data_IF_772358291826
#
_entry.id   IF_772358291826
#
_cell.length_a   1.000
_cell.length_b   1.000
_cell.length_c   1.000
_cell.angle_alpha   90.00
_cell.angle_beta   90.00
_cell.angle_gamma   90.00
#
_symmetry.space_group_name_H-M   'P 1'
#
loop_
_entity.id
_entity.type
_entity.pdbx_description
1 polymer ?
#
# COMPACT_ATOMS: atom_id res chain seq x y z
N UNK A 1 -2.60 -24.95 18.12
CA UNK A 1 -1.64 -23.28 18.30
C UNK A 1 -1.90 -22.55 17.23
N UNK A 2 -1.43 -21.49 17.67
CA UNK A 2 -1.82 -21.04 15.78
C UNK A 2 -0.58 -21.48 15.23
N UNK A 3 -0.96 -20.77 13.97
CA UNK A 3 -0.58 -20.89 12.54
C UNK A 3 0.65 -19.88 12.05
N UNK A 4 2.08 -19.76 12.34
CA UNK A 4 2.81 -18.52 12.57
C UNK A 4 3.15 -18.42 10.79
N UNK A 5 3.22 -17.11 10.13
CA UNK A 5 2.97 -17.13 8.86
C UNK A 5 3.96 -15.65 8.80
N UNK A 6 4.62 -15.76 7.93
CA UNK A 6 5.27 -14.71 7.15
C UNK A 6 4.52 -14.25 6.21
N UNK A 7 3.99 -12.46 6.38
CA UNK A 7 3.05 -11.76 5.70
C UNK A 7 3.73 -10.94 4.77
N UNK A 8 3.35 -11.06 3.30
CA UNK A 8 4.05 -10.18 2.49
C UNK A 8 2.90 -9.13 1.86
N UNK A 9 2.77 -7.60 1.94
CA UNK A 9 2.17 -6.48 1.84
C UNK A 9 2.25 -5.59 0.27
N UNK A 10 1.74 -6.09 -0.72
CA UNK A 10 2.20 -5.52 -2.14
C UNK A 10 1.75 -3.74 -1.98
N UNK A 11 2.53 -3.13 -3.16
CA UNK A 11 2.14 -2.37 -3.80
C UNK A 11 0.72 -1.82 -4.19
N UNK A 12 0.07 -0.91 -4.09
CA UNK A 12 -0.71 -0.25 -4.86
C UNK A 12 -2.04 0.47 -4.41
N UNK A 13 -1.01 1.54 -3.60
CA UNK A 13 -2.00 3.20 -2.71
C UNK A 13 -3.21 2.66 -2.14
N UNK A 14 -4.21 3.49 -2.42
CA UNK A 14 -5.13 3.62 -1.77
C UNK A 14 -6.02 2.09 -1.34
N UNK A 15 -5.79 1.16 -2.70
CA UNK A 15 -6.10 -0.32 -2.88
C UNK A 15 -4.92 -0.94 -1.51
N UNK A 16 -4.10 -0.43 -0.88
CA UNK A 16 -3.58 -0.57 0.53
C UNK A 16 -4.45 -1.28 1.59
N UNK A 17 -5.50 -0.31 1.87
CA UNK A 17 -6.32 -0.35 2.60
C UNK A 17 -7.12 -1.80 3.10
N UNK A 18 -7.23 -2.43 2.22
CA UNK A 18 -7.41 -4.17 1.87
C UNK A 18 -6.65 -4.57 2.86
N UNK A 19 -5.16 -4.49 3.05
CA UNK A 19 -4.50 -4.98 4.01
C UNK A 19 -4.81 -5.31 5.32
N UNK A 20 -5.50 -3.72 5.85
CA UNK A 20 -5.86 -3.62 7.06
C UNK A 20 -6.89 -4.91 7.07
N UNK A 21 -8.05 -5.39 6.42
CA UNK A 21 -8.65 -5.93 6.26
C UNK A 21 -8.40 -7.61 6.50
N UNK A 22 -7.37 -8.05 5.86
CA UNK A 22 -6.48 -8.95 5.65
C UNK A 22 -5.43 -9.89 6.70
N UNK A 23 -5.20 -8.56 7.56
CA UNK A 23 -4.37 -9.12 8.53
C UNK A 23 -5.54 -8.77 9.67
N UNK A 24 -6.78 -8.97 9.74
CA UNK A 24 -8.31 -8.66 10.67
C UNK A 24 -8.40 -10.54 10.04
N UNK A 25 -8.60 -10.80 9.18
CA UNK A 25 -9.17 -12.40 8.62
C UNK A 25 -8.34 -13.07 9.22
N UNK A 26 -6.42 -13.16 9.12
CA UNK A 26 -5.81 -13.84 9.91
C UNK A 26 -5.85 -13.66 10.88
N UNK A 27 -5.91 -12.64 11.69
CA UNK A 27 -5.65 -13.04 13.37
C UNK A 27 -7.05 -13.37 14.00
N UNK A 28 -8.41 -13.11 12.98
CA UNK A 28 -9.55 -13.88 13.28
C UNK A 28 -10.00 -15.27 13.49
N UNK A 29 -8.41 -15.88 12.57
CA UNK A 29 -8.93 -17.32 11.66
C UNK A 29 -7.91 -18.03 12.67
N UNK A 30 -6.83 -17.34 14.02
CA UNK A 30 -5.78 -18.12 14.49
C UNK A 30 -4.40 -18.56 13.80
N UNK A 31 -4.44 -17.39 12.90
CA UNK A 31 -3.00 -17.01 11.92
C UNK A 31 -2.06 -16.07 13.16
N UNK A 32 -1.03 -16.55 13.64
CA UNK A 32 0.20 -15.31 13.91
C UNK A 32 1.06 -14.85 13.14
N UNK A 33 0.80 -13.30 12.82
CA UNK A 33 1.83 -12.69 12.12
C UNK A 33 3.15 -12.59 12.84
N UNK A 34 4.43 -13.27 12.09
CA UNK A 34 5.72 -13.48 12.77
C UNK A 34 6.67 -12.62 11.82
N UNK A 35 5.86 -12.17 10.57
CA UNK A 35 7.03 -11.43 9.98
C UNK A 35 6.53 -10.72 9.25
N UNK A 36 6.42 -9.91 8.75
CA UNK A 36 6.59 -8.91 7.70
C UNK A 36 7.43 -8.10 7.00
N UNK A 37 7.12 -8.44 5.44
CA UNK A 37 7.51 -7.51 4.25
C UNK A 37 6.80 -6.70 3.72
N UNK A 38 6.82 -5.65 3.14
CA UNK A 38 6.23 -4.58 3.19
C UNK A 38 6.61 -3.61 1.76
N UNK A 39 6.08 -3.03 0.81
CA UNK A 39 5.98 -2.18 -0.25
C UNK A 39 5.51 -1.35 -0.14
N UNK A 40 5.74 0.01 -0.28
CA UNK A 40 4.27 0.91 0.07
C UNK A 40 3.99 1.33 0.49
N UNK A 41 2.43 1.42 0.32
CA UNK A 41 1.45 1.12 1.65
C UNK A 41 1.12 -0.50 2.15
N UNK A 42 1.75 -1.37 1.78
CA UNK A 42 2.08 -2.62 2.13
C UNK A 42 3.27 -2.14 3.22
N UNK A 43 4.30 -1.49 2.88
CA UNK A 43 5.31 -1.12 4.12
C UNK A 43 4.95 -0.20 5.48
N UNK A 44 3.34 0.81 5.05
CA UNK A 44 3.06 1.63 5.91
C UNK A 44 2.00 1.32 6.99
N UNK A 45 1.31 -0.08 5.81
CA UNK A 45 0.52 -1.03 7.44
C UNK A 45 0.83 -1.91 7.95
N UNK A 46 1.88 -2.29 6.94
CA UNK A 46 3.08 -3.94 7.45
C UNK A 46 3.52 -2.88 8.80
N UNK A 47 4.12 -1.75 9.09
CA UNK A 47 5.04 -1.31 10.05
C UNK A 47 3.97 -0.64 10.98
N UNK A 48 3.13 0.18 10.79
CA UNK A 48 1.79 0.29 11.60
C UNK A 48 0.80 -0.87 12.12
N UNK A 49 1.01 -1.79 12.08
CA UNK A 49 1.15 -3.42 12.58
C UNK A 49 1.86 -3.68 13.16
N UNK A 50 3.14 -3.83 13.14
CA UNK A 50 4.29 -4.12 13.58
C UNK A 50 4.73 -3.12 15.07
N UNK A 51 4.06 -2.15 15.05
CA UNK A 51 4.24 -0.98 16.30
C UNK A 51 2.98 -1.39 17.05
N UNK A 52 1.68 -2.54 16.48
CA UNK A 52 0.82 -2.73 17.64
C UNK A 52 -0.41 -1.46 17.60
N UNK A 53 0.00 -0.53 16.53
CA UNK A 53 -1.23 0.60 16.35
C UNK A 53 -2.53 0.33 15.33
N UNK A 54 -2.24 -0.79 14.66
CA UNK A 54 -3.20 -1.00 13.59
C UNK A 54 -4.81 -0.36 13.84
N UNK A 55 -5.17 -0.74 14.84
CA UNK A 55 -6.90 -0.33 15.57
C UNK A 55 -6.71 1.60 15.14
N UNK A 56 -5.66 2.14 16.21
CA UNK A 56 -5.73 3.57 15.70
C UNK A 56 -5.82 3.83 14.37
N UNK A 57 -4.68 3.52 14.09
CA UNK A 57 -4.82 3.70 12.64
C UNK A 57 -6.26 3.55 11.51
N UNK A 58 -6.61 2.61 11.76
CA UNK A 58 -7.90 1.87 10.96
C UNK A 58 -8.92 2.90 11.57
N UNK A 59 -8.82 3.31 12.80
CA UNK A 59 -10.11 4.36 13.03
C UNK A 59 -10.06 5.49 12.53
N UNK A 60 -8.47 6.26 12.40
CA UNK A 60 -8.08 7.58 11.90
C UNK A 60 -8.52 7.37 10.26
N UNK A 61 -8.01 6.42 9.78
CA UNK A 61 -8.53 6.39 8.46
C UNK A 61 -9.77 5.85 7.74
N UNK A 62 -10.47 5.39 8.43
CA UNK A 62 -12.01 5.76 8.50
C UNK A 62 -12.82 6.56 9.05
N UNK A 63 -12.17 7.95 9.44
CA UNK A 63 -12.41 9.33 9.76
C UNK A 63 -12.04 10.40 8.64
N UNK A 64 -11.37 9.64 7.96
CA UNK A 64 -10.69 10.94 6.99
C UNK A 64 -11.74 10.77 5.91
N UNK A 65 -11.89 12.12 5.86
CA UNK A 65 -12.90 13.08 4.39
C UNK A 65 -11.47 13.15 3.00
N UNK A 66 -11.62 13.45 1.75
CA UNK A 66 -11.63 14.05 0.78
C UNK A 66 -10.44 15.36 1.26
N UNK A 67 -11.20 16.16 1.84
CA UNK A 67 -10.08 17.48 2.39
C UNK A 67 -9.19 17.47 3.42
N UNK A 68 -9.33 16.10 4.40
CA UNK A 68 -8.07 15.75 4.92
C UNK A 68 -7.39 15.39 4.61
N UNK A 69 -7.33 14.64 3.57
CA UNK A 69 -6.22 13.76 2.82
C UNK A 69 -5.28 15.17 1.18
N UNK A 70 -6.36 16.17 1.29
CA UNK A 70 -5.92 17.04 0.82
C UNK A 70 -4.83 17.89 1.77
N UNK A 71 -5.34 18.14 2.50
CA UNK A 71 -4.82 18.93 4.55
C UNK A 71 -3.12 18.20 4.34
N UNK A 72 -3.26 16.95 4.44
CA UNK A 72 -2.15 16.37 4.74
C UNK A 72 -1.07 16.04 3.75
N UNK A 73 -1.55 16.44 2.29
CA UNK A 73 -0.12 16.82 1.23
C UNK A 73 0.31 17.68 1.30
N UNK A 74 1.80 18.03 1.96
CA UNK A 74 3.06 19.28 2.18
C UNK A 74 3.06 19.91 0.52
N UNK A 75 2.67 20.43 -0.18
CA UNK A 75 3.36 20.99 -1.02
C UNK A 75 4.87 21.48 -1.02
N UNK A 76 5.87 21.09 -1.76
CA UNK A 76 6.90 21.18 -2.15
C UNK A 76 7.07 22.77 -2.91
N UNK A 77 7.15 23.94 -1.67
CA UNK A 77 7.29 24.92 -2.85
C UNK A 77 9.27 24.94 -3.47
N UNK A 78 8.88 24.77 -4.48
CA UNK A 78 9.60 24.25 -5.36
C UNK A 78 9.45 23.79 -6.89
N UNK A 79 10.55 23.70 -7.75
CA UNK A 79 10.24 23.52 -9.00
C UNK A 79 9.27 22.12 -9.84
N UNK A 80 8.49 21.14 -8.98
CA UNK A 80 8.37 20.20 -9.55
C UNK A 80 6.69 19.91 -9.36
N UNK A 81 6.20 20.87 -8.33
CA UNK A 81 4.92 20.33 -7.98
C UNK A 81 4.57 19.42 -6.92
N UNK A 82 5.88 18.29 -6.51
CA UNK A 82 5.82 17.08 -5.97
C UNK A 82 5.44 17.57 -3.74
N UNK A 83 4.59 16.79 -3.39
CA UNK A 83 4.26 16.52 -1.69
C UNK A 83 5.72 15.90 -1.14
N UNK A 84 6.39 16.73 -0.30
CA UNK A 84 7.12 16.52 0.45
C UNK A 84 6.65 15.12 1.29
N UNK A 85 5.80 14.63 1.59
CA UNK A 85 5.31 14.04 2.83
C UNK A 85 5.72 13.88 4.12
N UNK A 86 6.45 15.02 4.59
CA UNK A 86 6.76 15.06 5.96
C UNK A 86 5.57 15.36 6.75
N UNK A 87 4.29 15.64 6.47
CA UNK A 87 3.26 16.29 7.36
C UNK A 87 2.48 14.88 7.24
N UNK A 88 2.20 13.88 6.32
CA UNK A 88 1.75 12.44 6.92
C UNK A 88 2.55 11.81 7.88
N UNK A 89 3.82 11.47 7.25
CA UNK A 89 4.91 11.13 8.39
C UNK A 89 4.68 11.58 9.90
N UNK A 90 4.64 13.28 9.97
CA UNK A 90 4.49 13.28 11.59
C UNK A 90 3.11 13.00 11.85
N UNK A 91 1.93 12.81 11.14
CA UNK A 91 0.70 12.70 11.96
C UNK A 91 1.12 11.16 12.35
N UNK A 92 1.09 10.03 11.13
CA UNK A 92 1.74 8.91 11.87
C UNK A 92 2.80 8.83 12.73
N UNK A 93 3.80 9.20 12.95
CA UNK A 93 4.80 9.60 13.96
C UNK A 93 3.83 9.81 15.11
N UNK A 94 3.53 10.80 15.07
CA UNK A 94 2.26 11.40 16.87
C UNK A 94 1.18 10.48 17.25
N UNK A 95 0.52 9.52 16.28
CA UNK A 95 -0.13 8.27 16.36
C UNK A 95 0.84 7.42 17.37
N UNK A 96 2.04 6.73 16.62
CA UNK A 96 2.04 5.05 16.66
C UNK A 96 3.70 5.18 17.64
N UNK A 97 4.07 6.89 17.98
CA UNK A 97 5.39 7.04 18.53
C UNK A 97 6.92 6.74 17.63
N UNK A 98 7.74 7.30 18.02
CA UNK A 98 9.18 7.60 17.16
C UNK A 98 9.72 6.18 17.54
N UNK A 99 9.65 5.04 16.91
CA UNK A 99 10.16 3.95 16.77
C UNK A 99 10.89 3.44 16.12
N UNK A 100 12.24 2.18 16.64
CA UNK A 100 13.25 2.13 15.34
C UNK A 100 12.54 0.55 15.06
N UNK A 101 12.76 -0.05 14.01
CA UNK A 101 12.17 -1.19 13.59
C UNK A 101 12.92 -2.49 14.40
N UNK A 102 14.17 -2.13 15.01
CA UNK A 102 14.83 -3.33 15.77
C UNK A 102 13.96 -3.87 17.37
N UNK A 103 12.88 -2.41 17.83
CA UNK A 103 12.50 -2.36 18.67
C UNK A 103 10.98 -2.95 18.51
N UNK A 104 10.60 -3.46 17.37
CA UNK A 104 9.02 -3.90 16.50
C UNK A 104 9.01 -5.45 17.25
N UNK A 105 7.87 -5.85 17.95
CA UNK A 105 7.87 -7.27 18.53
C UNK A 105 7.88 -8.24 17.39
N UNK A 106 7.76 -7.91 15.96
CA UNK A 106 7.63 -8.60 15.40
C UNK A 106 8.79 -8.50 14.08
N UNK A 107 9.37 -9.27 13.46
CA UNK A 107 10.24 -8.96 12.32
C UNK A 107 9.53 -8.25 11.18
N UNK A 108 10.52 -7.17 10.81
CA UNK A 108 9.73 -5.99 9.77
C UNK A 108 10.95 -5.52 8.73
N UNK A 109 10.36 -5.79 7.59
CA UNK A 109 11.21 -4.82 6.18
C UNK A 109 10.77 -4.35 5.69
N UNK A 110 10.67 -2.61 5.00
CA UNK A 110 10.27 -2.07 4.52
C UNK A 110 11.02 -1.75 3.04
N UNK A 111 10.53 -2.40 1.99
CA UNK A 111 11.31 -2.40 0.59
C UNK A 111 11.25 -0.86 -0.12
N UNK A 112 11.97 -0.48 -0.30
CA UNK A 112 12.50 0.59 -1.63
C UNK A 112 13.21 0.40 -2.64
N UNK A 113 13.02 1.35 -3.52
CA UNK A 113 14.07 1.14 -4.80
C UNK A 113 15.23 2.48 -4.98
N UNK A 114 16.34 1.77 -5.22
CA UNK A 114 17.44 2.98 -5.25
C UNK A 114 17.76 2.95 -6.80
N UNK A 115 17.24 4.08 -7.44
CA UNK A 115 17.05 4.45 -8.72
C UNK A 115 18.23 4.94 -9.60
N UNK A 116 19.47 5.08 -8.27
CA UNK A 116 20.93 5.42 -9.19
C UNK A 116 21.82 3.96 -9.68
N UNK A 117 21.22 2.68 -9.04
CA UNK A 117 22.16 1.35 -8.75
C UNK A 117 21.26 0.59 -9.47
N UNK A 118 19.53 1.10 -10.07
CA UNK A 118 18.75 -0.08 -10.29
C UNK A 118 18.35 -1.40 -9.31
N UNK A 119 18.65 -1.10 -7.86
CA UNK A 119 18.46 -2.14 -7.06
C UNK A 119 17.45 -2.20 -5.99
N UNK A 120 16.46 -3.03 -5.90
CA UNK A 120 15.68 -2.59 -4.71
C UNK A 120 16.57 -2.79 -3.27
N UNK A 121 16.10 -2.31 -1.73
CA UNK A 121 16.83 -1.97 -1.19
C UNK A 121 15.76 -1.89 0.07
N UNK A 122 16.19 -3.14 0.89
CA UNK A 122 15.57 -3.90 2.17
C UNK A 122 15.74 -2.94 3.60
N UNK A 123 15.09 -2.28 3.90
CA UNK A 123 15.45 -1.40 5.48
C UNK A 123 14.59 -2.44 6.23
N UNK A 124 15.40 -3.00 7.14
CA UNK A 124 15.20 -3.69 8.01
C UNK A 124 15.59 -3.13 9.93
N UNK A 125 15.99 -2.01 9.73
CA UNK A 125 16.54 -1.32 10.72
C UNK A 125 17.02 -0.18 10.47
N UNK A 126 17.06 0.76 11.93
CA UNK A 126 16.80 1.78 11.66
C UNK A 126 15.46 2.85 11.81
N UNK A 127 14.89 3.64 11.76
CA UNK A 127 13.86 4.43 12.18
C UNK A 127 12.55 3.96 11.16
N UNK A 128 11.69 3.29 12.23
CA UNK A 128 10.41 3.00 11.31
C UNK A 128 9.84 3.80 10.11
N UNK A 129 9.84 5.06 10.57
CA UNK A 129 8.88 5.74 9.92
C UNK A 129 9.86 6.69 8.41
N UNK A 130 11.48 6.88 8.65
CA UNK A 130 12.13 6.57 7.40
C UNK A 130 12.38 5.68 6.67
N UNK A 131 11.87 4.33 6.92
CA UNK A 131 12.34 3.48 6.06
C UNK A 131 10.54 3.49 5.04
N UNK A 132 10.12 3.50 5.91
CA UNK A 132 8.28 3.58 5.70
C UNK A 132 8.41 4.98 4.81
N UNK A 133 8.88 6.17 4.95
CA UNK A 133 8.58 7.45 4.12
C UNK A 133 9.34 6.95 2.79
N UNK A 134 10.73 6.46 2.73
CA UNK A 134 11.69 5.90 1.43
C UNK A 134 10.76 4.98 0.83
N UNK A 135 9.92 3.57 1.81
CA UNK A 135 9.11 2.72 0.35
C UNK A 135 7.88 3.69 0.07
N UNK A 136 7.43 4.22 0.37
CA UNK A 136 6.36 5.16 -0.15
C UNK A 136 6.65 6.42 -1.15
N UNK A 137 7.77 6.69 -1.32
CA UNK A 137 8.20 7.90 -2.05
C UNK A 137 7.57 7.61 -3.37
N UNK A 138 6.58 7.19 -4.01
CA UNK A 138 6.01 7.09 -5.11
C UNK A 138 5.94 8.55 -6.20
N UNK A 139 6.85 8.16 -7.57
CA UNK A 139 7.42 9.03 -8.55
C UNK A 139 6.65 9.70 -9.13
N UNK A 140 6.73 11.13 -8.80
CA UNK A 140 5.53 12.07 -9.63
C UNK A 140 4.65 12.26 -8.36
N UNK A 141 4.88 12.01 -7.75
CA UNK A 141 4.38 12.72 -6.39
C UNK A 141 4.81 12.85 -5.36
N UNK A 142 5.63 11.89 -4.44
CA UNK A 142 6.23 12.50 -3.71
C UNK A 142 7.96 12.87 -3.79
N UNK A 143 8.88 13.41 -3.07
CA UNK A 143 9.86 13.53 -3.29
C UNK A 143 10.99 12.72 -3.00
N UNK A 144 11.74 12.10 -3.84
CA UNK A 144 12.48 10.88 -3.11
C UNK A 144 13.31 11.27 -2.23
N UNK A 145 13.95 10.18 -1.64
CA UNK A 145 14.66 10.16 -0.17
C UNK A 145 16.06 10.20 -0.47
N UNK A 146 17.19 11.11 0.08
CA UNK A 146 18.64 11.38 -0.70
C UNK A 146 19.21 10.42 1.02
N UNK A 147 19.96 9.81 0.49
CA UNK A 147 20.82 9.12 1.82
C UNK A 147 22.05 8.54 0.62
N UNK A 148 23.02 8.33 1.64
CA UNK A 148 24.39 7.46 1.64
C UNK A 148 24.50 7.33 0.11
N UNK A 149 24.81 8.10 -0.64
CA UNK A 149 25.05 7.82 -2.67
C UNK A 149 23.98 7.39 -3.00
N UNK A 150 22.52 7.11 -2.53
CA UNK A 150 21.60 6.80 -2.78
C UNK A 150 20.35 7.83 -2.90
N UNK A 151 19.39 7.28 -3.86
CA UNK A 151 18.22 8.09 -4.12
C UNK A 151 17.05 6.61 -4.39
N UNK A 152 16.50 6.68 -3.02
CA UNK A 152 15.37 6.10 -2.88
C UNK A 152 13.86 6.67 -3.04
N UNK A 153 13.24 5.89 -3.89
CA UNK A 153 11.64 5.62 -3.98
C UNK A 153 10.89 4.55 -4.13
N UNK A 154 9.81 4.83 -4.40
CA UNK A 154 8.74 3.61 -3.96
C UNK A 154 9.72 2.13 -4.45
N UNK A 155 9.11 1.33 -3.57
CA UNK A 155 10.04 0.33 -3.71
C UNK A 155 8.69 -0.90 -4.74
N UNK A 156 7.50 -0.21 -4.76
CA UNK A 156 6.96 -1.07 -6.15
C UNK A 156 7.54 -1.00 -7.84
N UNK A 157 8.12 0.15 -7.85
CA UNK A 157 9.50 0.56 -9.03
C UNK A 157 10.28 -1.06 -9.60
N UNK A 158 10.69 -1.58 -8.48
CA UNK A 158 11.52 -2.75 -8.66
C UNK A 158 10.87 -4.03 -8.13
N UNK A 159 9.96 -3.97 -6.53
CA UNK A 159 9.47 -5.21 -6.39
C UNK A 159 8.04 -4.54 -5.59
N UNK A 160 6.91 -4.95 -6.73
CA UNK A 160 5.80 -4.62 -6.15
C UNK A 160 5.31 -5.50 -4.80
N UNK A 161 5.64 -6.90 -4.94
CA UNK A 161 4.89 -7.66 -3.84
C UNK A 161 6.49 -8.58 -3.41
N UNK A 162 7.42 -7.54 -2.63
CA UNK A 162 8.39 -8.37 -1.72
C UNK A 162 8.75 -9.56 -1.45
N UNK A 163 8.73 -10.92 -1.58
CA UNK A 163 8.80 -12.33 -1.00
C UNK A 163 9.82 -12.15 -0.67
N UNK A 164 11.03 -12.49 -1.41
CA UNK A 164 12.17 -12.32 -0.60
C UNK A 164 13.05 -11.99 0.36
N UNK A 165 12.90 -10.79 1.55
CA UNK A 165 12.68 -10.72 2.42
C UNK A 165 12.08 -12.07 3.67
N UNK A 166 11.50 -12.43 3.25
CA UNK A 166 10.97 -13.84 4.16
C UNK A 166 11.19 -15.02 3.75
N UNK A 167 12.37 -15.06 3.23
CA UNK A 167 13.00 -16.78 2.60
C UNK A 167 13.59 -17.26 3.75
N UNK A 168 14.20 -16.43 4.95
CA UNK A 168 14.61 -17.00 5.85
C UNK A 168 14.06 -16.94 7.27
N UNK A 169 12.38 -16.73 7.41
CA UNK A 169 11.80 -16.74 8.23
C UNK A 169 11.02 -18.12 8.86
N UNK A 170 11.41 -18.06 10.10
CA UNK A 170 10.97 -19.73 10.39
C UNK A 170 9.48 -19.61 11.00
N UNK A 171 8.58 -19.78 9.85
CA UNK A 171 7.20 -19.72 9.38
C UNK A 171 6.60 -20.67 8.75
N UNK A 172 5.34 -20.84 9.37
CA UNK A 172 4.89 -22.57 8.46
C UNK A 172 3.98 -21.97 7.68
N UNK A 173 3.88 -20.73 7.13
CA UNK A 173 2.92 -19.72 5.72
C UNK A 173 3.69 -19.02 5.27
N UNK A 174 4.07 -18.56 3.89
CA UNK A 174 4.04 -17.31 3.55
C UNK A 174 3.07 -16.82 2.67
N UNK A 175 2.06 -15.90 3.36
CA UNK A 175 0.96 -15.17 2.65
C UNK A 175 1.41 -13.87 1.90
N UNK A 176 1.22 -13.57 0.59
CA UNK A 176 1.18 -12.49 0.25
C UNK A 176 0.00 -11.63 -0.38
N UNK A 177 -0.28 -10.66 -0.40
CA UNK A 177 -0.96 -10.05 -0.76
C UNK A 177 -0.71 -9.35 -2.16
N UNK A 178 -1.27 -9.56 -3.40
CA UNK A 178 -1.01 -8.74 -4.61
C UNK A 178 -2.48 -7.53 -4.62
N UNK A 179 -2.19 -6.53 -4.88
CA UNK A 179 -3.25 -5.26 -5.33
C UNK A 179 -3.34 -5.14 -6.61
N UNK A 180 -2.25 -5.63 -7.47
CA UNK A 180 -2.39 -5.26 -8.86
C UNK A 180 -2.42 -6.52 -9.64
N UNK A 181 -3.84 -7.02 -9.05
CA UNK A 181 -4.18 -8.29 -9.92
C UNK A 181 -5.50 -7.79 -11.14
N UNK A 182 -4.96 -8.76 -12.31
CA UNK A 182 -5.91 -8.41 -13.34
C UNK A 182 -6.90 -9.41 -13.24
N UNK A 183 -6.91 -10.36 -12.70
CA UNK A 183 -8.02 -11.97 -12.63
C UNK A 183 -8.72 -11.39 -11.60
N UNK A 184 -8.43 -10.53 -10.46
CA UNK A 184 -9.80 -10.42 -9.60
C UNK A 184 -10.73 -9.44 -9.97
N UNK A 185 -11.88 -9.77 -9.56
CA UNK A 185 -13.20 -9.31 -10.28
C UNK A 185 -13.44 -7.96 -9.31
N UNK A 186 -13.39 -6.76 -10.04
CA UNK A 186 -13.85 -5.71 -8.53
C UNK A 186 -15.40 -5.44 -8.24
N UNK A 187 -14.98 -5.14 -6.58
CA UNK A 187 -16.06 -5.09 -6.01
C UNK A 187 -17.11 -5.02 -6.91
N UNK A 188 -18.36 -4.76 -6.95
CA UNK A 188 -19.66 -4.15 -7.18
C UNK A 188 -20.44 -2.99 -6.33
N UNK A 189 -20.55 -1.81 -7.36
CA UNK A 189 -20.45 -0.32 -7.09
C UNK A 189 -21.96 -0.54 -6.00
N UNK A 190 -21.04 0.60 -4.83
CA UNK A 190 -21.78 0.53 -3.83
C UNK A 190 -22.83 2.06 -4.66
N UNK A 191 -23.86 2.07 -4.70
CA UNK A 191 -24.88 3.25 -5.34
C UNK A 191 -24.36 4.23 -4.40
N UNK A 192 -23.93 5.86 -5.20
CA UNK A 192 -23.47 6.70 -4.33
C UNK A 192 -24.77 7.92 -3.79
N UNK A 193 -24.72 8.30 -2.61
CA UNK A 193 -25.46 9.48 -2.52
C UNK A 193 -24.40 10.80 -2.89
N UNK A 194 -25.12 11.14 -3.69
CA UNK A 194 -24.52 12.42 -4.66
C UNK A 194 -24.41 13.72 -3.64
N UNK A 195 -23.58 14.60 -2.91
CA UNK A 195 -23.34 15.57 -2.57
C UNK A 195 -22.65 16.47 -3.49
N UNK A 196 -22.76 17.49 -4.01
CA UNK A 196 -22.00 18.89 -4.58
C UNK A 196 -22.24 19.94 -3.74
N UNK A 197 -20.84 19.91 -3.64
CA UNK A 197 -20.18 21.72 -3.28
C UNK A 197 -19.32 22.02 -3.93
N UNK A 198 -19.93 23.00 -4.54
CA UNK A 198 -18.19 24.11 -5.78
C UNK A 198 -18.03 25.08 -4.67
N UNK A 199 -16.24 24.65 -4.33
CA UNK A 199 -15.32 25.98 -4.81
C UNK A 199 -14.52 25.95 -3.74
N UNK A 200 -13.08 25.79 -4.72
CA UNK A 200 -12.06 26.26 -4.27
C UNK A 200 -10.67 26.05 -5.54
N UNK A 201 -9.55 26.87 -5.64
CA UNK A 201 -8.70 26.33 -6.52
C UNK A 201 -7.92 25.55 -6.56
N UNK A 202 -7.80 24.74 -5.72
CA UNK A 202 -7.23 23.49 -5.11
C UNK A 202 -7.91 22.11 -5.90
N UNK A 203 -9.52 23.07 -5.82
CA UNK A 203 -9.92 21.42 -6.64
C UNK A 203 -10.00 21.51 -8.09
N UNK A 204 -8.99 22.06 -8.51
CA UNK A 204 -8.65 22.01 -10.18
C UNK A 204 -7.63 20.86 -10.66
N UNK A 205 -6.53 20.80 -8.75
CA UNK A 205 -5.39 20.30 -9.04
C UNK A 205 -5.83 18.85 -8.62
N UNK A 206 -6.90 18.83 -7.63
CA UNK A 206 -7.70 17.38 -6.98
C UNK A 206 -8.58 17.03 -7.91
N UNK A 207 -9.50 17.95 -9.56
CA UNK A 207 -9.77 17.29 -10.11
C UNK A 207 -9.19 16.69 -11.37
N UNK A 208 -7.82 17.15 -11.59
CA UNK A 208 -6.68 16.90 -12.24
C UNK A 208 -6.47 15.46 -11.74
N UNK A 209 -6.24 14.77 -10.72
CA UNK A 209 -6.29 13.56 -10.26
C UNK A 209 -7.60 13.01 -9.65
N UNK A 210 -8.42 13.68 -10.33
CA UNK A 210 -9.93 12.94 -10.35
C UNK A 210 -10.47 12.42 -11.81
N UNK A 211 -10.37 11.14 -11.78
CA UNK A 211 -11.11 10.37 -12.75
C UNK A 211 -12.36 10.54 -12.91
N UNK A 212 -12.93 11.53 -13.21
CA UNK A 212 -14.50 11.69 -13.91
C UNK A 212 -14.59 10.65 -14.48
N UNK A 213 -15.60 9.72 -14.31
CA UNK A 213 -15.47 7.90 -15.44
C UNK A 213 -17.47 8.94 -16.28
N UNK A 214 -17.38 9.89 -16.37
CA UNK A 214 -17.54 10.37 -18.00
C UNK A 214 -16.97 10.23 -19.06
N UNK A 215 -17.65 9.63 -19.95
CA UNK A 215 -17.34 8.63 -21.06
C UNK A 215 -16.55 9.78 -22.38
N UNK A 216 -15.11 10.22 -21.73
CA UNK A 216 -14.61 11.15 -22.51
C UNK A 216 -13.93 10.58 -23.65
N UNK A 217 -14.22 10.08 -24.51
CA UNK A 217 -13.41 9.97 -25.94
C UNK A 217 -11.92 9.91 -25.35
N UNK A 218 -11.36 7.97 -26.03
CA UNK A 218 -10.20 7.47 -25.73
C UNK A 218 -9.24 8.56 -26.07
N UNK A 219 -9.03 9.78 -26.39
CA UNK A 219 -8.08 10.46 -27.47
C UNK A 219 -7.41 11.69 -26.37
N UNK A 220 -7.50 11.84 -25.07
CA UNK A 220 -6.89 12.93 -24.41
C UNK A 220 -6.89 12.29 -22.95
N UNK A 221 -5.89 11.55 -23.01
CA UNK A 221 -5.15 11.21 -21.54
C UNK A 221 -3.73 12.64 -21.23
N UNK A 222 -3.93 12.61 -19.90
CA UNK A 222 -3.51 13.94 -19.69
C UNK A 222 -1.92 13.19 -19.43
N UNK A 223 -0.45 13.77 -19.49
CA UNK A 223 0.71 13.46 -19.05
C UNK A 223 0.83 12.50 -17.80
N UNK A 224 0.31 13.01 -16.98
CA UNK A 224 0.10 12.12 -15.63
C UNK A 224 -0.59 11.29 -16.09
N UNK A 225 -1.72 11.15 -16.42
CA UNK A 225 -2.63 9.85 -16.53
C UNK A 225 -1.66 8.57 -17.10
N UNK A 226 -1.40 9.46 -18.16
CA UNK A 226 -0.69 8.02 -19.05
C UNK A 226 0.97 7.90 -18.08
N UNK A 227 1.48 8.10 -17.29
CA UNK A 227 2.44 8.25 -16.38
C UNK A 227 1.76 7.12 -15.08
N UNK A 228 0.81 7.16 -14.48
CA UNK A 228 0.09 6.28 -13.54
C UNK A 228 -0.35 5.27 -13.67
N UNK A 229 -0.87 4.89 -15.41
CA UNK A 229 -1.17 3.95 -15.89
C UNK A 229 -0.18 2.95 -16.46
N UNK A 230 1.00 3.73 -16.88
CA UNK A 230 2.19 2.92 -17.29
C UNK A 230 2.66 2.18 -15.95
N UNK A 231 3.19 3.46 -15.42
CA UNK A 231 3.28 3.08 -13.63
C UNK A 231 2.53 1.59 -13.11
N UNK A 232 1.30 1.68 -13.32
CA UNK A 232 0.26 0.56 -12.77
C UNK A 232 0.23 -0.72 -13.39
N UNK A 233 0.22 -0.74 -14.79
CA UNK A 233 0.86 -1.90 -15.78
C UNK A 233 2.43 -2.69 -15.26
N UNK A 234 2.85 -1.63 -15.07
CA UNK A 234 4.82 -2.05 -14.66
C UNK A 234 4.41 -2.75 -13.90
N UNK A 235 4.08 -2.64 -12.93
CA UNK A 235 3.49 -2.85 -11.53
C UNK A 235 3.45 -4.22 -11.31
N UNK A 236 1.93 -4.51 -12.41
CA UNK A 236 1.29 -5.60 -12.69
C UNK A 236 2.27 -6.71 -12.87
N UNK A 237 2.57 -6.41 -14.25
CA UNK A 237 3.57 -7.33 -14.63
C UNK A 237 4.78 -7.95 -14.17
N UNK A 238 5.71 -6.73 -13.22
CA UNK A 238 6.52 -7.12 -12.13
C UNK A 238 6.24 -8.07 -11.32
N UNK A 239 5.13 -7.71 -10.35
CA UNK A 239 4.39 -8.70 -9.48
C UNK A 239 3.88 -9.93 -10.30
N UNK A 240 3.26 -10.20 -11.18
CA UNK A 240 3.26 -11.15 -11.88
C UNK A 240 4.28 -12.22 -11.92
N UNK A 241 5.60 -11.45 -12.31
CA UNK A 241 6.97 -12.09 -12.49
C UNK A 241 7.38 -12.91 -11.16
N UNK A 242 7.74 -11.93 -10.26
CA UNK A 242 7.86 -12.26 -9.09
C UNK A 242 7.20 -13.31 -8.49
N UNK A 243 5.70 -13.29 -8.36
CA UNK A 243 4.86 -14.39 -8.00
C UNK A 243 5.46 -15.59 -8.39
N UNK A 244 5.53 -15.63 -9.98
CA UNK A 244 5.41 -16.85 -10.41
C UNK A 244 7.13 -17.51 -10.32
N UNK A 245 7.83 -16.64 -9.85
CA UNK A 245 9.43 -16.67 -9.64
C UNK A 245 9.68 -17.41 -7.70
N UNK A 246 8.64 -16.69 -7.26
CA UNK A 246 9.26 -17.42 -5.47
C UNK A 246 7.33 -16.76 -5.16
N UNK A 247 6.58 -18.23 -5.62
CA UNK A 247 5.39 -18.63 -5.08
C UNK A 247 4.83 -18.67 -3.82
N UNK A 248 3.97 -17.90 -3.44
CA UNK A 248 3.86 -17.95 -1.59
C UNK A 248 2.56 -18.91 -1.47
N UNK A 249 2.49 -19.77 -0.44
CA UNK A 249 1.69 -20.38 -0.13
C UNK A 249 0.28 -20.34 -0.13
N UNK A 250 0.27 -19.25 -0.06
CA UNK A 250 -1.56 -18.72 0.05
C UNK A 250 -1.43 -17.14 -0.82
N UNK A 251 -1.81 -16.99 -1.87
CA UNK A 251 -2.25 -15.48 -2.60
C UNK A 251 -3.33 -15.11 -2.60
N UNK A 252 -3.43 -13.90 -2.00
CA UNK A 252 -4.64 -12.90 -1.55
C UNK A 252 -4.66 -11.97 -2.69
N UNK A 253 -4.99 -12.06 -3.78
CA UNK A 253 -5.64 -11.04 -4.97
C UNK A 253 -6.74 -10.00 -4.80
N UNK A 254 -6.03 -8.96 -5.21
CA UNK A 254 -7.15 -7.94 -4.86
C UNK A 254 -6.50 -7.02 -6.37
N UNK A 255 -8.45 -6.95 -7.10
CA UNK A 255 -8.30 -5.93 -8.71
C UNK A 255 -7.33 -4.72 -8.73
N UNK A 256 -6.49 -4.64 -9.45
CA UNK A 256 -6.17 -3.41 -9.59
C UNK A 256 -7.26 -2.27 -10.13
N UNK A 257 -8.63 -2.60 -10.41
CA UNK A 257 -9.68 -1.77 -10.23
C UNK A 257 -10.86 -1.33 -9.48
N UNK A 258 -10.08 -2.14 -8.18
CA UNK A 258 -11.00 -1.83 -7.06
C UNK A 258 -11.31 -0.51 -6.57
N UNK A 259 -10.44 0.51 -6.31
CA UNK A 259 -10.11 1.48 -5.97
C UNK A 259 -9.16 2.67 -7.58
N UNK A 260 -8.94 3.71 -7.52
CA UNK A 260 -8.09 4.50 -7.78
C UNK A 260 -6.79 4.70 -6.91
N UNK A 261 -5.78 5.23 -7.49
CA UNK A 261 -4.63 5.01 -6.25
C UNK A 261 -4.66 5.97 -5.35
N UNK A 262 -5.10 7.20 -5.44
CA UNK A 262 -5.57 8.09 -4.40
C UNK A 262 -6.48 8.05 -3.92
N UNK A 263 -7.50 6.97 -3.78
CA UNK A 263 -9.11 7.37 -3.39
C UNK A 263 -9.22 6.43 -1.72
N UNK A 264 -8.35 6.92 -1.05
CA UNK A 264 -8.45 7.03 0.66
C UNK A 264 -9.51 7.03 1.32
N UNK A 265 -10.71 7.78 0.46
CA UNK A 265 -11.84 7.53 1.10
C UNK A 265 -12.66 6.34 1.03
N UNK A 266 -12.15 5.72 0.12
CA UNK A 266 -13.05 4.29 -0.04
C UNK A 266 -12.29 3.55 0.77
N UNK A 267 -11.79 4.15 2.19
CA UNK A 267 -11.09 2.79 3.34
C UNK A 267 -12.23 1.48 3.95
N UNK A 268 -13.01 2.13 4.39
CA UNK A 268 -14.36 1.02 4.55
C UNK A 268 -14.52 -0.39 3.55
N UNK A 269 -14.68 0.29 2.29
CA UNK A 269 -14.85 -0.76 1.08
C UNK A 269 -13.41 -1.61 1.07
N UNK A 270 -12.50 -1.07 1.17
CA UNK A 270 -11.28 -1.41 0.40
C UNK A 270 -10.74 -3.01 2.29
N UNK A 271 -10.82 -2.30 3.19
CA UNK A 271 -10.87 -3.18 4.26
C UNK A 271 -11.93 -4.36 4.27
N UNK A 272 -12.76 -4.17 3.56
CA UNK A 272 -14.32 -4.93 3.95
C UNK A 272 -13.77 -6.07 2.74
N UNK A 273 -13.82 -5.94 1.21
CA UNK A 273 -12.47 -6.15 -0.05
C UNK A 273 -11.48 -7.37 0.61
N UNK A 274 -11.00 -6.64 1.27
CA UNK A 274 -9.34 -7.55 2.09
C UNK A 274 -10.13 -8.59 3.05
N UNK A 275 -10.65 -8.25 3.95
CA UNK A 275 -11.26 -9.33 4.86
C UNK A 275 -11.77 -10.32 4.13
N UNK A 276 -13.20 -10.46 2.71
CA UNK A 276 -13.48 -11.40 2.43
C UNK A 276 -12.69 -12.32 1.47
N UNK A 277 -11.96 -11.50 0.66
CA UNK A 277 -10.84 -12.31 -0.31
C UNK A 277 -9.81 -12.51 0.39
N UNK A 278 -9.77 -12.88 1.19
CA UNK A 278 -8.35 -13.16 2.50
C UNK A 278 -9.34 -14.35 2.62
N UNK A 279 -10.54 -14.25 3.38
CA UNK A 279 -11.07 -16.16 3.73
C UNK A 279 -11.36 -16.23 2.93
N UNK A 280 -11.61 -16.09 1.10
CA UNK A 280 -11.80 -17.04 0.03
C UNK A 280 -10.45 -17.71 -0.41
N UNK A 281 -9.21 -16.61 -0.39
CA UNK A 281 -7.78 -17.27 -0.51
C UNK A 281 -7.62 -18.44 0.63
N UNK A 282 -8.25 -18.35 2.13
CA UNK A 282 -7.76 -19.05 2.65
C UNK A 282 -8.50 -20.53 2.67
N UNK A 283 -9.79 -20.36 2.83
CA UNK A 283 -10.75 -22.00 1.92
C UNK A 283 -10.27 -22.30 1.06
N UNK A 284 -9.94 -21.55 -0.45
CA UNK A 284 -9.40 -22.73 -1.44
C UNK A 284 -8.02 -23.00 -1.50
N UNK A 285 -6.84 -22.57 -0.17
CA UNK A 285 -6.23 -23.45 0.30
C UNK A 285 -6.12 -24.26 1.15
N UNK A 286 -6.97 -25.12 1.57
CA UNK A 286 -7.97 -25.67 2.75
C UNK A 286 -7.06 -25.37 4.00
N UNK A 287 -7.10 -23.75 4.42
CA UNK A 287 -6.64 -23.37 5.89
C UNK A 287 -7.44 -23.24 6.60
N UNK A 288 -8.85 -23.02 6.10
CA UNK A 288 -10.36 -22.96 6.87
C UNK A 288 -11.00 -23.82 6.15
N UNK A 289 -11.25 -24.75 7.14
CA UNK A 289 -12.77 -25.81 7.20
C UNK A 289 -13.49 -24.88 7.01
N UNK A 290 -14.86 -25.71 6.19
CA UNK A 290 -16.27 -24.77 6.21
C UNK A 290 -16.68 -24.71 7.02
#
# INVERSE_FOLDING_TARGET
MKKRISLILGSGGARGLAHIGVIKALEQHNFEICSISGCSIGALIGGIYAAGKLPEFETWILEIDKYDIVSLLDLAWGNNGLVKGDKIINTLKEMVGDITITELPISYTAVASDILNGKEVWLNSGSLFDAIRASISLPLFFTPIETNNRILIDGGVLNPVPIAPTFIDDSDYKIAVNLGSEKATPPEPIEKVEIHDDTFPISRFIDSLRFDKEEKEVNKLGAYEVADKAFDAMQSHLAAAKLAAYPPDVLVEISRNACGTLEFDKAAEMIALGYSTCIKALKNNYLLLE
#
